data_IF_936950508263
#
_entry.id   IF_936950508263
#
_cell.length_a   1.000
_cell.length_b   1.000
_cell.length_c   1.000
_cell.angle_alpha   90.00
_cell.angle_beta   90.00
_cell.angle_gamma   90.00
#
_symmetry.space_group_name_H-M   'P 1'
#
loop_
_entity.id
_entity.type
_entity.pdbx_description
1 polymer ?
#
# COMPACT_ATOMS: atom_id res chain seq x y z
N UNK A 1 9.74 -24.69 -11.38
CA UNK A 1 11.14 -24.15 -11.19
C UNK A 1 11.86 -23.58 -11.46
N UNK A 2 11.77 -23.82 -13.32
CA UNK A 2 12.81 -23.15 -13.99
C UNK A 2 12.28 -21.24 -13.74
N UNK A 3 10.63 -21.15 -14.26
CA UNK A 3 10.07 -19.44 -14.03
C UNK A 3 10.56 -18.90 -12.65
N UNK A 4 10.69 -19.40 -11.71
CA UNK A 4 11.14 -18.87 -10.67
C UNK A 4 13.07 -18.37 -10.58
N UNK A 5 13.33 -19.26 -11.29
CA UNK A 5 15.09 -19.24 -11.53
C UNK A 5 15.49 -17.81 -12.72
N UNK A 6 14.43 -17.70 -13.40
CA UNK A 6 14.85 -16.94 -14.44
C UNK A 6 14.35 -15.16 -13.57
N UNK A 7 13.32 -15.05 -13.19
CA UNK A 7 13.04 -14.11 -12.01
C UNK A 7 13.84 -13.79 -11.24
N UNK A 8 13.99 -14.90 -10.39
CA UNK A 8 15.91 -14.26 -9.78
C UNK A 8 16.95 -13.95 -10.81
N UNK A 9 17.31 -14.26 -11.76
CA UNK A 9 18.15 -14.11 -12.21
C UNK A 9 18.14 -12.77 -12.85
N UNK A 10 17.09 -11.87 -13.08
CA UNK A 10 16.20 -10.68 -13.33
C UNK A 10 16.55 -9.51 -12.21
N UNK A 11 16.07 -10.17 -10.70
CA UNK A 11 16.55 -9.11 -9.92
C UNK A 11 14.80 -9.37 -9.77
N UNK A 12 14.24 -10.01 -10.37
CA UNK A 12 12.44 -9.04 -9.89
C UNK A 12 11.99 -10.23 -9.26
N UNK A 13 12.14 -9.42 -7.59
CA UNK A 13 11.90 -9.81 -6.21
C UNK A 13 10.22 -10.50 -6.16
N UNK A 14 10.04 -9.49 -6.67
CA UNK A 14 8.09 -9.85 -6.72
C UNK A 14 7.62 -11.05 -7.58
N UNK A 15 7.98 -10.93 -8.41
CA UNK A 15 7.50 -12.56 -9.37
C UNK A 15 8.23 -13.72 -8.71
N UNK A 16 9.99 -13.56 -8.67
CA UNK A 16 10.16 -14.67 -7.91
C UNK A 16 9.78 -15.33 -6.42
N UNK A 17 8.92 -14.35 -5.77
CA UNK A 17 8.75 -14.68 -4.34
C UNK A 17 7.26 -15.07 -4.98
N UNK A 18 6.66 -15.03 -5.67
CA UNK A 18 5.16 -15.42 -5.71
C UNK A 18 5.43 -17.07 -6.68
N UNK A 19 6.08 -17.20 -7.60
CA UNK A 19 6.72 -18.36 -8.07
C UNK A 19 7.36 -19.07 -6.52
N UNK A 20 7.76 -18.80 -6.12
CA UNK A 20 8.26 -19.76 -4.39
C UNK A 20 7.00 -19.80 -3.51
N UNK A 21 6.11 -19.18 -3.63
CA UNK A 21 5.44 -19.33 -2.75
C UNK A 21 4.18 -20.56 -3.38
N UNK A 22 4.17 -20.15 -4.81
CA UNK A 22 3.36 -21.07 -5.65
C UNK A 22 3.87 -22.98 -5.69
N UNK A 23 5.30 -22.83 -5.64
CA UNK A 23 5.97 -24.01 -5.54
C UNK A 23 5.67 -24.99 -4.29
N UNK A 24 5.96 -23.52 -3.07
CA UNK A 24 6.18 -24.35 -1.79
C UNK A 24 4.24 -25.10 -1.35
N UNK A 25 3.53 -24.05 -1.72
CA UNK A 25 2.26 -24.16 -1.09
C UNK A 25 1.33 -25.28 -1.83
N UNK A 26 1.74 -25.12 -3.09
CA UNK A 26 0.73 -25.59 -4.14
C UNK A 26 0.66 -26.73 -5.16
N UNK A 27 2.14 -26.79 -5.48
CA UNK A 27 2.86 -27.68 -6.40
C UNK A 27 3.72 -28.86 -5.70
N UNK A 28 4.51 -28.34 -4.96
CA UNK A 28 6.05 -29.30 -3.97
C UNK A 28 5.74 -30.22 -3.76
N UNK A 29 4.24 -31.19 -2.88
CA UNK A 29 3.78 -31.85 -2.21
C UNK A 29 3.35 -32.79 -3.71
N UNK A 30 3.26 -32.69 -5.05
CA UNK A 30 2.89 -33.30 -6.07
C UNK A 30 4.25 -33.73 -6.83
N UNK A 31 5.16 -33.37 -6.34
CA UNK A 31 7.15 -33.39 -6.95
C UNK A 31 7.29 -35.03 -6.66
N UNK A 32 8.07 -35.73 -7.96
CA UNK A 32 8.46 -36.98 -8.19
C UNK A 32 9.87 -36.64 -7.14
N UNK A 33 10.37 -38.00 -6.81
CA UNK A 33 11.39 -37.95 -6.30
C UNK A 33 12.74 -37.07 -6.57
N UNK A 34 12.55 -36.67 -7.78
CA UNK A 34 13.58 -36.49 -8.72
C UNK A 34 13.71 -34.88 -8.69
N UNK A 35 12.55 -34.22 -9.22
CA UNK A 35 11.90 -33.04 -9.00
C UNK A 35 12.19 -31.81 -7.45
N UNK A 36 12.02 -33.41 -6.53
CA UNK A 36 12.44 -33.20 -5.34
C UNK A 36 13.71 -32.63 -4.54
N UNK A 37 14.13 -33.14 -5.23
CA UNK A 37 16.12 -33.21 -5.40
C UNK A 37 16.32 -32.13 -5.69
N UNK A 38 15.90 -31.86 -6.78
CA UNK A 38 16.07 -30.54 -7.95
C UNK A 38 15.91 -29.31 -7.17
N UNK A 39 14.65 -29.13 -6.81
CA UNK A 39 13.81 -28.25 -5.52
C UNK A 39 15.32 -28.05 -4.92
N UNK A 40 15.42 -28.81 -3.94
CA UNK A 40 16.28 -28.83 -2.34
C UNK A 40 17.34 -28.23 -3.00
N UNK A 41 18.33 -29.24 -3.94
CA UNK A 41 19.57 -28.00 -4.44
C UNK A 41 19.41 -27.08 -5.07
N UNK A 42 18.49 -26.76 -5.75
CA UNK A 42 18.26 -25.67 -6.09
C UNK A 42 17.88 -24.32 -5.22
N UNK A 43 16.94 -24.26 -4.35
CA UNK A 43 15.93 -23.35 -3.78
C UNK A 43 15.97 -23.73 -2.06
N UNK A 44 16.77 -25.06 -1.74
CA UNK A 44 16.78 -25.39 -0.07
C UNK A 44 15.94 -25.61 0.59
N UNK A 45 15.33 -25.65 1.66
CA UNK A 45 14.05 -26.39 2.33
C UNK A 45 13.28 -24.77 2.90
N UNK A 46 12.00 -25.12 3.27
CA UNK A 46 11.06 -24.05 4.01
C UNK A 46 11.98 -22.93 4.75
N UNK A 47 12.46 -23.48 5.97
CA UNK A 47 12.94 -23.14 6.69
C UNK A 47 14.19 -21.91 6.61
N UNK A 48 15.20 -22.58 5.29
CA UNK A 48 16.05 -21.37 4.93
C UNK A 48 15.04 -20.61 4.07
N UNK A 49 14.21 -20.82 3.67
CA UNK A 49 13.61 -19.68 2.97
C UNK A 49 12.73 -18.37 3.39
N UNK A 50 11.90 -18.75 4.85
CA UNK A 50 11.72 -18.54 5.83
C UNK A 50 12.52 -17.16 6.19
N UNK A 51 13.83 -17.96 6.79
CA UNK A 51 14.91 -17.18 7.41
C UNK A 51 15.57 -16.10 6.62
N UNK A 52 15.57 -16.05 5.20
CA UNK A 52 15.77 -15.00 3.98
C UNK A 52 14.82 -14.36 3.42
N UNK A 53 13.11 -14.52 4.13
CA UNK A 53 12.48 -13.66 3.81
C UNK A 53 11.53 -14.01 2.47
N UNK A 54 12.07 -14.97 2.02
CA UNK A 54 11.26 -15.20 0.46
C UNK A 54 9.41 -15.60 0.65
N UNK A 55 9.44 -16.84 2.05
CA UNK A 55 8.64 -17.43 2.48
C UNK A 55 8.33 -16.33 3.33
N UNK A 56 7.26 -15.59 3.61
CA UNK A 56 6.78 -14.69 4.62
C UNK A 56 5.24 -15.03 5.12
N UNK A 57 4.72 -16.40 6.31
CA UNK A 57 3.69 -16.75 6.01
C UNK A 57 3.00 -15.46 6.90
N UNK A 58 3.36 -14.63 7.35
CA UNK A 58 3.12 -13.38 8.22
C UNK A 58 2.31 -12.23 7.38
N UNK A 59 2.75 -12.15 5.88
CA UNK A 59 3.02 -10.37 5.49
C UNK A 59 1.44 -10.66 4.38
N UNK A 60 1.22 -9.54 4.16
CA UNK A 60 -0.14 -9.71 3.29
C UNK A 60 -0.17 -10.26 1.44
N UNK A 61 1.54 -10.95 1.86
CA UNK A 61 1.46 -11.55 0.65
C UNK A 61 1.46 -12.81 0.22
N UNK A 62 1.84 -13.20 1.33
CA UNK A 62 1.33 -14.96 1.21
C UNK A 62 0.41 -15.02 1.80
N UNK A 63 -0.43 -13.79 2.73
CA UNK A 63 -1.88 -14.22 3.13
C UNK A 63 -3.03 -13.85 2.30
N UNK A 64 -2.71 -13.12 1.51
CA UNK A 64 -3.89 -12.42 0.49
C UNK A 64 -3.35 -12.10 -0.50
N UNK A 65 -2.62 -11.81 -1.08
CA UNK A 65 -2.40 -10.85 -2.80
C UNK A 65 -1.98 -12.86 -3.68
N UNK A 66 -1.16 -13.46 -3.11
CA UNK A 66 -0.42 -14.33 -3.98
C UNK A 66 -1.49 -15.19 -3.81
N UNK A 67 -2.14 -15.82 -2.56
CA UNK A 67 -3.42 -16.55 -2.88
C UNK A 67 -4.85 -16.39 -3.85
N UNK A 68 -4.61 -14.99 -4.13
CA UNK A 68 -5.66 -14.10 -4.99
C UNK A 68 -5.21 -14.38 -6.44
N UNK A 69 -3.86 -13.90 -6.13
CA UNK A 69 -3.22 -13.88 -7.81
C UNK A 69 -3.20 -15.60 -8.62
N UNK A 70 -2.90 -16.44 -7.40
CA UNK A 70 -3.04 -17.58 -7.92
C UNK A 70 -4.39 -18.37 -8.44
N UNK A 71 -5.65 -17.82 -7.49
CA UNK A 71 -7.00 -18.56 -7.99
C UNK A 71 -7.06 -18.10 -9.64
N UNK A 72 -6.58 -16.80 -9.66
CA UNK A 72 -7.13 -16.43 -11.38
C UNK A 72 -6.69 -16.89 -11.79
N UNK A 73 -5.52 -17.45 -12.21
CA UNK A 73 -4.90 -18.03 -13.20
C UNK A 73 -3.53 -17.00 -13.37
N UNK A 74 -3.45 -15.90 -12.74
CA UNK A 74 -2.06 -15.16 -12.96
C UNK A 74 -0.58 -15.03 -13.07
N UNK A 75 0.37 -15.32 -13.63
CA UNK A 75 1.12 -16.03 -13.62
C UNK A 75 2.29 -14.77 -13.30
N UNK A 76 2.01 -13.41 -13.29
CA UNK A 76 2.83 -12.35 -13.54
C UNK A 76 2.20 -11.33 -12.70
N UNK A 77 3.29 -10.58 -11.80
CA UNK A 77 2.75 -9.31 -10.92
C UNK A 77 3.68 -8.42 -11.72
N UNK A 78 2.83 -6.93 -12.13
CA UNK A 78 3.42 -6.20 -12.84
C UNK A 78 3.35 -4.99 -11.76
N UNK A 79 4.52 -3.88 -11.95
CA UNK A 79 4.46 -2.80 -11.14
C UNK A 79 3.56 -1.74 -11.44
N UNK A 80 2.83 -0.96 -10.60
CA UNK A 80 1.78 -0.11 -11.11
C UNK A 80 2.46 0.95 -10.58
N UNK A 81 3.30 1.19 -9.79
CA UNK A 81 4.01 2.53 -9.24
C UNK A 81 4.17 3.58 -10.20
N UNK A 82 4.16 4.80 -9.84
CA UNK A 82 4.09 5.57 -10.69
C UNK A 82 5.26 6.81 -10.37
N UNK A 83 6.42 6.51 -10.55
CA UNK A 83 7.59 7.48 -10.02
C UNK A 83 7.86 8.86 -10.56
N UNK A 84 6.95 9.25 -11.66
CA UNK A 84 7.11 10.56 -12.38
C UNK A 84 6.85 11.54 -11.22
N UNK A 85 5.75 11.64 -10.60
CA UNK A 85 5.86 12.23 -9.13
C UNK A 85 6.61 12.51 -8.22
N UNK A 86 7.24 11.57 -7.87
CA UNK A 86 8.19 11.10 -6.95
C UNK A 86 8.71 12.22 -6.45
N UNK A 87 9.88 12.82 -7.25
CA UNK A 87 10.24 14.10 -6.76
C UNK A 87 9.90 15.21 -6.72
N UNK A 88 8.94 15.26 -7.05
CA UNK A 88 7.96 16.66 -6.85
C UNK A 88 6.85 16.55 -5.83
N UNK A 89 6.82 15.14 -5.31
CA UNK A 89 5.76 15.19 -4.27
C UNK A 89 6.80 14.94 -3.17
N UNK A 90 7.71 14.59 -3.04
CA UNK A 90 9.07 14.96 -2.17
C UNK A 90 9.39 16.39 -1.84
N UNK A 91 9.23 16.80 -2.60
CA UNK A 91 9.62 18.47 -2.45
C UNK A 91 8.93 19.00 -1.88
N UNK A 92 7.10 18.71 -2.08
CA UNK A 92 6.09 19.60 -1.75
C UNK A 92 6.19 18.57 0.29
N UNK A 93 6.17 17.79 0.29
CA UNK A 93 6.02 17.30 1.75
C UNK A 93 6.90 17.50 2.75
N UNK A 94 8.90 17.76 1.89
CA UNK A 94 9.75 18.63 2.90
C UNK A 94 9.08 19.85 3.21
N UNK A 95 9.07 20.65 2.27
CA UNK A 95 8.68 21.95 2.57
C UNK A 95 7.13 22.32 3.45
N UNK A 96 6.16 21.09 3.65
CA UNK A 96 5.25 20.56 4.29
C UNK A 96 5.38 20.64 5.59
N UNK A 97 6.58 19.44 5.68
CA UNK A 97 7.18 18.64 7.02
C UNK A 97 7.60 20.13 7.77
N UNK A 98 8.43 20.64 6.85
CA UNK A 98 9.65 21.77 7.44
C UNK A 98 8.45 23.29 7.93
N UNK A 99 7.23 23.25 7.78
CA UNK A 99 6.64 24.03 8.26
C UNK A 99 5.49 23.86 9.44
N UNK A 100 5.45 22.43 9.66
CA UNK A 100 4.09 21.97 10.46
C UNK A 100 5.31 21.99 11.40
N UNK A 101 6.94 21.38 12.01
CA UNK A 101 7.88 21.56 12.67
C UNK A 101 7.61 22.52 13.65
N UNK A 102 7.60 23.90 12.69
CA UNK A 102 7.63 25.20 13.15
C UNK A 102 6.15 25.45 14.12
N UNK A 103 5.11 24.69 13.26
CA UNK A 103 3.93 25.08 14.09
C UNK A 103 3.62 24.29 15.60
N UNK A 104 4.00 22.49 14.96
CA UNK A 104 4.54 22.16 16.56
C UNK A 104 5.86 22.29 17.50
N UNK A 105 6.69 23.50 16.62
CA UNK A 105 7.72 24.22 17.79
C UNK A 105 7.19 24.78 18.74
N UNK A 106 6.03 25.93 17.85
CA UNK A 106 5.53 27.51 18.68
C UNK A 106 4.85 26.56 19.50
N UNK A 107 3.83 25.90 19.02
CA UNK A 107 2.97 25.30 20.00
C UNK A 107 3.10 24.51 21.08
N UNK A 108 4.48 24.09 21.76
CA UNK A 108 4.76 23.44 22.51
C UNK A 108 6.02 24.67 23.65
N UNK A 109 6.20 25.57 22.63
CA UNK A 109 6.85 26.88 24.08
C UNK A 109 5.78 27.92 24.20
N UNK A 110 4.55 28.01 23.60
CA UNK A 110 4.06 29.15 24.00
C UNK A 110 2.52 28.21 23.63
N UNK A 111 1.97 27.70 24.86
CA UNK A 111 0.43 27.10 24.98
C UNK A 111 -0.53 27.52 25.18
N UNK A 112 -0.60 28.88 24.91
CA UNK A 112 -1.52 30.22 24.56
C UNK A 112 -1.83 30.46 23.62
N UNK A 113 -0.87 29.89 22.53
CA UNK A 113 -1.02 30.60 21.16
C UNK A 113 -2.49 30.23 20.46
N UNK A 114 -2.64 30.72 19.62
CA UNK A 114 -3.28 30.22 18.31
C UNK A 114 -2.51 28.79 17.69
N UNK A 115 -1.56 28.83 17.38
CA UNK A 115 -0.66 27.63 17.15
C UNK A 115 -0.93 26.84 17.70
N UNK A 116 -0.71 26.68 19.56
CA UNK A 116 -1.32 25.40 20.38
C UNK A 116 -2.24 25.24 20.37
N UNK A 117 -3.58 26.12 20.01
CA UNK A 117 -5.07 25.52 19.90
C UNK A 117 -4.94 24.92 18.41
N UNK A 118 -4.43 25.40 17.58
CA UNK A 118 -4.71 24.27 15.96
C UNK A 118 -3.84 23.22 16.50
N UNK A 119 -2.82 22.55 17.05
CA UNK A 119 -1.88 21.27 16.95
C UNK A 119 -2.72 20.76 18.06
N UNK A 120 -3.62 21.57 19.43
CA UNK A 120 -4.46 20.87 19.92
C UNK A 120 -5.60 19.97 18.94
N UNK A 121 -6.31 20.58 18.39
CA UNK A 121 -7.47 20.32 17.34
C UNK A 121 -6.61 19.55 16.22
N UNK A 122 -5.61 19.24 16.16
CA UNK A 122 -5.09 18.21 15.01
C UNK A 122 -4.75 17.00 16.16
N UNK A 123 -4.23 16.65 17.00
CA UNK A 123 -4.17 15.84 17.89
C UNK A 123 -5.65 15.17 18.44
N UNK A 124 -6.20 15.99 18.48
CA UNK A 124 -7.55 15.55 18.96
C UNK A 124 -8.81 14.93 17.65
N UNK A 125 -8.20 14.86 16.75
CA UNK A 125 -8.77 14.77 15.12
C UNK A 125 -7.92 13.05 14.92
N UNK A 126 -6.75 13.37 15.37
CA UNK A 126 -5.72 11.42 15.44
C UNK A 126 -5.83 10.62 15.88
N UNK A 127 -7.21 10.78 17.22
CA UNK A 127 -6.95 10.24 17.99
C UNK A 127 -8.67 8.57 17.17
N UNK A 128 -8.32 7.42 17.42
CA UNK A 128 -9.45 6.37 17.02
C UNK A 128 -10.29 6.44 18.53
N UNK A 129 -11.59 6.21 18.35
CA UNK A 129 -12.52 5.66 19.43
C UNK A 129 -11.64 4.58 19.63
N UNK A 130 -12.32 3.65 21.42
CA UNK A 130 -11.58 2.70 21.67
C UNK A 130 -12.43 1.46 21.29
N UNK A 131 -13.28 1.70 20.44
CA UNK A 131 -15.03 1.09 19.96
C UNK A 131 -13.50 1.00 17.76
N UNK A 132 -13.48 2.00 17.74
CA UNK A 132 -12.75 2.02 16.24
C UNK A 132 -11.60 0.92 16.49
N UNK A 133 -10.38 1.26 17.75
CA UNK A 133 -9.15 0.47 18.06
C UNK A 133 -9.59 -0.60 18.20
N UNK A 134 -10.75 -1.30 18.43
CA UNK A 134 -10.76 -2.71 18.89
C UNK A 134 -11.21 -3.61 17.50
N UNK A 135 -11.54 -2.87 17.36
CA UNK A 135 -12.29 -3.23 15.26
C UNK A 135 -10.99 -3.76 14.68
N UNK A 136 -10.50 -2.57 14.65
CA UNK A 136 -8.49 -2.76 13.83
C UNK A 136 -7.86 -3.75 14.38
N UNK A 137 -7.78 -4.31 15.56
CA UNK A 137 -7.37 -4.67 16.45
C UNK A 137 -6.88 -6.61 15.83
N UNK A 138 -8.49 -7.00 15.57
CA UNK A 138 -9.04 -7.99 15.25
C UNK A 138 -8.30 -8.59 14.19
N UNK A 139 -8.60 -7.84 12.88
CA UNK A 139 -7.99 -7.95 12.16
C UNK A 139 -7.37 -6.72 11.35
N UNK A 140 -6.29 -6.30 11.11
CA UNK A 140 -5.40 -5.42 10.54
C UNK A 140 -5.70 -4.99 9.11
N UNK A 141 -5.77 -5.95 8.35
CA UNK A 141 -6.14 -5.80 6.81
C UNK A 141 -7.41 -5.36 6.74
N UNK A 142 -8.18 -6.06 7.34
CA UNK A 142 -9.86 -5.35 7.54
C UNK A 142 -10.03 -4.04 8.03
N UNK A 143 -9.24 -4.00 8.73
CA UNK A 143 -9.20 -2.76 9.57
C UNK A 143 -8.73 -0.92 8.56
N UNK A 144 -7.60 -1.75 7.86
CA UNK A 144 -7.02 -0.96 6.77
C UNK A 144 -7.93 -0.63 5.62
N UNK A 145 -9.12 -1.75 5.82
CA UNK A 145 -9.50 -1.42 4.28
C UNK A 145 -10.97 -0.62 4.70
N UNK A 146 -10.86 -0.07 5.90
CA UNK A 146 -12.51 0.65 5.99
C UNK A 146 -12.13 2.44 5.90
N UNK A 147 -13.32 3.20 5.48
CA UNK A 147 -13.59 3.94 5.12
C UNK A 147 -13.07 5.23 6.16
N UNK A 148 -13.15 4.70 7.34
CA UNK A 148 -12.80 5.43 8.84
C UNK A 148 -11.14 5.45 8.44
N UNK A 149 -10.62 3.95 8.27
CA UNK A 149 -9.08 4.37 8.42
C UNK A 149 -8.16 5.27 7.08
N UNK A 150 -9.42 5.05 6.20
CA UNK A 150 -9.02 6.15 5.17
C UNK A 150 -9.33 7.42 5.20
N UNK A 151 -9.73 7.64 6.04
CA UNK A 151 -9.88 9.52 6.62
C UNK A 151 -8.69 9.20 7.78
N UNK A 152 -8.63 8.96 8.44
CA UNK A 152 -7.62 9.01 9.13
C UNK A 152 -6.30 8.66 8.73
N UNK A 153 -6.08 8.07 7.98
CA UNK A 153 -4.54 7.60 6.97
C UNK A 153 -4.75 8.85 6.28
N UNK A 154 -5.47 9.84 5.89
CA UNK A 154 -5.04 10.94 5.12
C UNK A 154 -4.76 11.88 5.89
N UNK A 155 -5.69 11.85 7.26
CA UNK A 155 -5.33 13.08 8.13
C UNK A 155 -3.47 12.88 8.48
N UNK A 156 -3.31 11.96 8.96
CA UNK A 156 -1.61 10.90 9.28
C UNK A 156 -0.61 11.52 8.39
N UNK A 157 -1.06 11.34 7.07
CA UNK A 157 -0.19 11.63 5.85
C UNK A 157 -0.31 13.08 5.20
N UNK A 158 -1.05 13.93 5.82
CA UNK A 158 -1.65 15.52 5.07
C UNK A 158 -1.41 16.26 6.43
N UNK A 159 -0.82 15.69 7.70
CA UNK A 159 -0.57 16.57 8.77
C UNK A 159 -1.80 17.68 9.27
N UNK A 160 -3.12 16.65 9.37
CA UNK A 160 -4.32 16.97 9.32
C UNK A 160 -5.11 17.68 8.21
N UNK A 161 -4.19 17.67 7.08
CA UNK A 161 -5.39 17.51 5.42
C UNK A 161 -5.95 18.91 5.28
N UNK A 162 -7.15 18.71 4.60
CA UNK A 162 -7.79 20.05 4.29
C UNK A 162 -8.76 20.30 5.15
N UNK A 163 -8.87 19.72 6.83
CA UNK A 163 -9.99 20.21 7.67
C UNK A 163 -9.16 21.14 8.53
N UNK A 164 -7.59 21.58 8.27
CA UNK A 164 -7.34 22.39 9.32
C UNK A 164 -6.60 23.90 8.32
N UNK A 165 -7.16 23.83 6.90
CA UNK A 165 -6.68 24.74 6.23
C UNK A 165 -7.61 26.17 6.54
N UNK A 166 -6.43 27.28 6.65
CA UNK A 166 -6.71 28.53 6.84
C UNK A 166 -6.60 28.58 8.36
N UNK A 167 -5.98 27.27 9.66
CA UNK A 167 -5.91 27.48 10.97
C UNK A 167 -4.85 28.25 11.34
N UNK A 168 -4.62 28.76 12.16
CA UNK A 168 -3.51 29.60 12.60
C UNK A 168 -1.99 28.72 12.49
N UNK A 169 -1.34 29.19 11.81
CA UNK A 169 0.20 28.70 11.65
C UNK A 169 0.02 27.30 10.70
N UNK A 170 -0.75 26.78 10.51
CA UNK A 170 -1.36 25.57 9.09
C UNK A 170 -0.63 26.05 8.24
N UNK A 171 0.12 24.84 8.05
CA UNK A 171 0.70 25.35 6.62
C UNK A 171 -0.16 25.07 5.01
N UNK A 172 -1.44 25.75 4.80
CA UNK A 172 -2.40 25.60 3.84
C UNK A 172 -1.82 25.45 2.51
N UNK A 173 -0.71 26.17 2.00
CA UNK A 173 -0.82 25.95 0.66
C UNK A 173 0.20 24.99 0.43
N UNK A 174 1.48 24.67 1.49
CA UNK A 174 1.95 23.59 0.82
C UNK A 174 1.35 22.45 1.25
N UNK A 175 0.16 21.92 2.34
CA UNK A 175 -0.36 20.60 2.19
C UNK A 175 -1.18 20.95 1.13
N UNK A 176 -1.66 21.88 0.42
CA UNK A 176 -2.51 22.01 -0.92
C UNK A 176 -1.45 21.25 -1.99
N UNK A 177 -0.43 21.66 -1.75
CA UNK A 177 0.75 21.49 -3.27
C UNK A 177 1.00 19.86 -3.20
N UNK A 178 1.09 19.50 -1.60
CA UNK A 178 1.43 17.97 -1.37
C UNK A 178 0.18 17.56 -1.49
N UNK A 179 -0.98 17.52 -1.16
CA UNK A 179 -2.16 16.63 -1.60
C UNK A 179 -2.22 16.60 -3.59
N UNK A 180 -2.20 17.71 -4.13
CA UNK A 180 -2.04 17.63 -5.37
C UNK A 180 -1.03 16.72 -6.40
N UNK A 181 0.46 16.55 -5.63
CA UNK A 181 1.10 15.98 -6.53
C UNK A 181 0.72 14.19 -5.98
N UNK A 182 0.32 14.52 -4.62
CA UNK A 182 -0.17 12.62 -4.36
C UNK A 182 -1.12 12.62 -5.04
N UNK A 183 -2.44 13.44 -5.52
CA UNK A 183 -3.25 12.74 -6.54
C UNK A 183 -3.03 12.54 -8.20
N UNK A 184 -1.25 13.69 -8.55
CA UNK A 184 -1.13 13.16 -10.04
C UNK A 184 -0.50 11.84 -9.78
N UNK A 185 0.56 11.71 -8.87
CA UNK A 185 0.83 9.89 -8.30
C UNK A 185 -0.44 9.01 -8.43
N UNK A 186 -1.48 9.10 -7.75
CA UNK A 186 -2.19 8.17 -7.84
C UNK A 186 -3.25 7.85 -8.87
N UNK A 187 -2.93 8.97 -9.18
CA UNK A 187 -4.29 8.90 -11.29
C UNK A 187 -2.73 8.21 -11.77
N UNK A 188 -1.32 8.44 -12.02
CA UNK A 188 -0.52 8.13 -12.48
C UNK A 188 -0.59 6.21 -12.45
N UNK A 189 -0.93 5.97 -11.34
CA UNK A 189 -0.51 4.66 -10.64
C UNK A 189 -2.00 4.19 -11.29
N UNK A 190 -3.14 4.35 -11.19
CA UNK A 190 -4.23 4.37 -11.59
C UNK A 190 -4.30 3.97 -13.32
N UNK A 191 -3.90 4.54 -14.11
CA UNK A 191 -3.50 4.62 -15.48
C UNK A 191 -2.42 3.32 -15.68
N UNK A 192 -1.74 3.63 -14.95
CA UNK A 192 -0.83 2.03 -15.45
C UNK A 192 -1.47 0.79 -15.36
N UNK A 193 -2.20 0.32 -14.10
CA UNK A 193 -3.31 -0.55 -13.44
C UNK A 193 -3.65 -0.75 -15.05
N UNK A 194 -4.84 0.23 -15.90
CA UNK A 194 -5.60 0.25 -16.54
C UNK A 194 -5.24 -0.21 -18.01
N UNK A 195 -3.66 0.81 -18.36
CA UNK A 195 -3.36 0.40 -19.58
C UNK A 195 -2.45 -1.11 -19.41
N UNK A 196 -2.00 -1.76 -18.54
CA UNK A 196 -1.22 -3.17 -18.35
C UNK A 196 -2.91 -4.22 -17.94
N UNK A 197 -3.75 -4.07 -17.91
CA UNK A 197 -4.74 -5.23 -17.93
C UNK A 197 -5.31 -4.96 -19.42
N UNK A 198 -5.42 -3.94 -20.02
CA UNK A 198 -5.80 -3.84 -21.20
C UNK A 198 -4.78 -4.66 -22.28
N UNK A 199 -3.55 -4.04 -22.07
CA UNK A 199 -2.47 -4.75 -23.04
C UNK A 199 -2.08 -6.41 -22.53
N UNK A 200 -2.61 -7.17 -21.04
CA UNK A 200 -2.94 -8.09 -21.31
C UNK A 200 -4.72 -8.91 -21.37
N UNK A 201 -4.97 -8.34 -22.11
CA UNK A 201 -6.65 -8.56 -22.10
C UNK A 201 -6.73 -9.19 -21.39
N UNK A 202 -6.89 -8.72 -19.68
CA UNK A 202 -7.06 -9.34 -18.26
C UNK A 202 -8.71 -8.40 -17.61
N UNK A 203 -9.35 -9.34 -17.65
CA UNK A 203 -10.88 -8.84 -17.00
C UNK A 203 -10.67 -8.95 -15.37
N UNK A 204 -9.99 -9.36 -14.88
CA UNK A 204 -10.07 -9.98 -13.38
C UNK A 204 -8.74 -9.14 -13.55
N UNK A 205 -8.18 -8.25 -12.23
CA UNK A 205 -7.01 -8.35 -11.56
C UNK A 205 -6.88 -7.93 -9.92
N UNK A 206 -5.84 -8.34 -9.20
CA UNK A 206 -5.60 -7.95 -8.14
C UNK A 206 -4.66 -6.82 -8.13
N UNK A 207 -4.80 -6.04 -7.09
CA UNK A 207 -4.39 -4.86 -7.14
C UNK A 207 -3.59 -4.71 -5.26
N UNK A 208 -2.39 -4.51 -5.38
CA UNK A 208 -2.03 -4.68 -3.77
C UNK A 208 -1.42 -3.38 -3.63
N UNK A 209 -1.87 -2.23 -3.07
CA UNK A 209 -1.34 -0.88 -2.58
C UNK A 209 -1.50 -0.73 -1.03
N UNK A 210 -0.51 -0.27 -0.83
CA UNK A 210 0.01 0.71 0.58
C UNK A 210 -1.51 1.11 1.25
N UNK A 211 -2.32 1.39 1.98
CA UNK A 211 -3.47 2.19 2.94
C UNK A 211 -3.63 3.09 2.34
N UNK A 212 -2.44 4.11 2.20
CA UNK A 212 -2.48 5.88 1.86
C UNK A 212 -3.05 6.20 0.51
N UNK A 213 -2.90 4.96 -0.45
CA UNK A 213 -3.32 5.05 -2.01
C UNK A 213 -4.62 4.33 -2.22
N UNK A 214 -5.19 3.86 -1.04
CA UNK A 214 -6.35 2.91 -1.17
C UNK A 214 -7.67 3.84 -1.59
N UNK A 215 -8.10 4.71 -0.93
CA UNK A 215 -9.46 5.46 -1.08
C UNK A 215 -8.93 6.71 -2.24
N UNK A 216 -7.79 6.94 -2.49
CA UNK A 216 -7.55 7.47 -3.59
C UNK A 216 -7.75 7.21 -5.24
N UNK A 217 -7.16 5.68 -4.88
CA UNK A 217 -7.06 4.91 -6.21
C UNK A 217 -8.49 4.59 -6.48
N UNK A 218 -8.97 4.14 -5.57
CA UNK A 218 -10.89 3.45 -5.70
C UNK A 218 -11.52 5.15 -5.88
N UNK A 219 -11.40 6.37 -5.38
CA UNK A 219 -12.31 7.39 -6.23
C UNK A 219 -11.44 7.75 -7.54
N UNK A 220 -10.53 7.71 -8.30
CA UNK A 220 -9.82 7.76 -9.05
C UNK A 220 -10.85 6.60 -10.07
N UNK A 221 -10.47 5.52 -9.83
CA UNK A 221 -11.12 4.18 -10.92
C UNK A 221 -12.19 4.69 -11.08
N UNK A 222 -13.35 4.59 -10.11
CA UNK A 222 -14.47 4.75 -10.23
C UNK A 222 -14.99 5.73 -11.15
N UNK A 223 -14.32 6.75 -11.50
CA UNK A 223 -14.74 7.71 -12.78
C UNK A 223 -14.45 6.66 -14.17
N UNK A 224 -14.14 5.50 -13.74
CA UNK A 224 -14.29 4.27 -14.99
C UNK A 224 -15.11 3.80 -14.72
N UNK A 225 -16.56 3.71 -15.87
CA UNK A 225 -17.66 2.81 -15.77
C UNK A 225 -17.56 1.44 -15.76
N UNK A 226 -16.49 1.11 -16.58
CA UNK A 226 -15.85 -0.32 -17.03
C UNK A 226 -14.77 -1.00 -16.14
N UNK A 227 -14.43 -0.42 -15.04
CA UNK A 227 -14.31 -0.69 -14.19
C UNK A 227 -15.02 -1.41 -12.73
N UNK A 228 -15.28 -2.01 -12.27
CA UNK A 228 -15.61 -2.79 -10.88
C UNK A 228 -14.63 -2.87 -9.80
N UNK A 229 -14.62 -2.31 -8.79
CA UNK A 229 -13.96 -2.35 -7.63
C UNK A 229 -14.68 -3.36 -6.59
N UNK A 230 -13.37 -4.18 -5.91
CA UNK A 230 -14.25 -5.37 -4.86
C UNK A 230 -13.07 -4.55 -4.04
N UNK A 231 -13.33 -4.60 -2.63
CA UNK A 231 -12.29 -4.46 -2.01
C UNK A 231 -12.10 -5.56 -1.02
N UNK A 232 -11.18 -5.88 -0.26
CA UNK A 232 -11.10 -7.10 0.37
C UNK A 232 -11.65 -7.35 1.95
N UNK A 233 -12.69 -6.66 2.26
CA UNK A 233 -13.91 -6.63 3.29
C UNK A 233 -14.84 -6.83 2.59
N UNK A 234 -14.70 -7.22 1.51
CA UNK A 234 -16.31 -7.64 0.89
C UNK A 234 -16.14 -9.17 -0.34
N UNK A 235 -14.53 -9.49 0.08
CA UNK A 235 -14.24 -11.13 -0.22
C UNK A 235 -14.71 -11.74 0.44
N UNK A 236 -15.48 -13.03 -0.52
CA UNK A 236 -16.36 -13.98 0.15
C UNK A 236 -15.68 -15.15 1.67
#
# INVERSE_FOLDING_TARGET
MNLATEYAKQWDRGNFDYQMFVLESYMKDKFGKEEKAEYAERFGNIDSLKKIGIIRPGSEYNKIFFPLIYQLGQNQIYNMDCQTYDKPWGIAWSKTDSLFNILSKKAKTDPASAEAKTMEAINKYYAYSNEEEKAFAADEYAGMNTLKYAEMNDLWNFYGGRKFYGYAGFPTETVKEMIAQWTLRNEGMCKNIIEQAQANNAKRIVVGVGAAHGKWMEDILAKNSNVKIINYNELP
#
